data_IF_342888803200
#
_entry.id   IF_342888803200
#
_cell.length_a   1.000
_cell.length_b   1.000
_cell.length_c   1.000
_cell.angle_alpha   90.00
_cell.angle_beta   90.00
_cell.angle_gamma   90.00
#
_symmetry.space_group_name_H-M   'P 1'
#
loop_
_entity.id
_entity.type
_entity.pdbx_description
1 polymer ?
#
# COMPACT_ATOMS: atom_id res chain seq x y z
N UNK A 1 54.37 -6.33 -30.11
CA UNK A 1 53.91 -6.17 -31.67
C UNK A 1 52.52 -6.73 -31.68
N UNK A 2 51.24 -5.94 -31.93
CA UNK A 2 49.82 -5.77 -32.29
C UNK A 2 49.31 -7.14 -32.36
N UNK A 3 47.90 -6.79 -31.92
CA UNK A 3 47.01 -6.05 -32.10
C UNK A 3 45.89 -6.87 -33.27
N UNK A 4 44.74 -7.32 -33.16
CA UNK A 4 43.56 -6.92 -33.24
C UNK A 4 42.97 -7.56 -34.74
N UNK A 5 41.71 -8.06 -34.77
CA UNK A 5 40.56 -7.39 -34.51
C UNK A 5 39.38 -8.48 -34.40
N UNK A 6 38.19 -8.42 -33.82
CA UNK A 6 37.02 -8.11 -33.89
C UNK A 6 36.17 -9.21 -34.92
N UNK A 7 35.04 -9.65 -34.17
CA UNK A 7 33.91 -9.84 -33.29
C UNK A 7 32.71 -10.92 -33.36
N UNK A 8 31.37 -11.10 -32.93
CA UNK A 8 30.72 -9.93 -32.29
C UNK A 8 29.66 -10.96 -31.16
N UNK A 9 29.25 -10.31 -30.49
CA UNK A 9 27.99 -9.98 -29.81
C UNK A 9 27.77 -10.51 -28.25
N UNK A 10 28.16 -9.73 -27.44
CA UNK A 10 27.76 -10.05 -26.36
C UNK A 10 27.22 -8.97 -25.06
N UNK A 11 26.30 -7.90 -26.09
CA UNK A 11 26.17 -6.44 -25.25
C UNK A 11 24.83 -6.10 -24.92
N UNK A 12 24.16 -7.14 -24.97
CA UNK A 12 22.63 -6.71 -24.30
C UNK A 12 22.09 -6.70 -23.41
N UNK A 13 22.76 -7.07 -22.29
CA UNK A 13 21.77 -7.49 -20.71
C UNK A 13 22.38 -6.59 -19.50
N UNK A 14 23.46 -5.75 -20.13
CA UNK A 14 24.01 -5.20 -18.90
C UNK A 14 23.34 -3.84 -18.66
N UNK A 15 22.66 -2.90 -19.59
CA UNK A 15 22.52 -2.12 -19.84
C UNK A 15 20.80 -1.63 -18.88
N UNK A 16 20.51 -2.60 -18.37
CA UNK A 16 19.39 -2.86 -18.18
C UNK A 16 18.48 -2.79 -16.66
N UNK A 17 19.02 -2.81 -15.87
CA UNK A 17 18.66 -3.26 -14.31
C UNK A 17 18.86 -1.44 -13.92
N UNK A 18 20.03 -0.92 -14.06
CA UNK A 18 20.04 0.17 -13.35
C UNK A 18 19.02 1.78 -13.78
N UNK A 19 19.11 1.65 -15.08
CA UNK A 19 18.38 2.21 -15.71
C UNK A 19 16.17 2.37 -15.32
N UNK A 20 16.37 0.62 -15.63
CA UNK A 20 15.20 0.51 -14.78
C UNK A 20 14.65 0.83 -13.27
N UNK A 21 15.39 0.85 -12.30
CA UNK A 21 15.85 1.31 -11.35
C UNK A 21 15.65 2.84 -10.72
N UNK A 22 16.41 2.91 -11.86
CA UNK A 22 16.34 4.73 -11.37
C UNK A 22 15.15 5.36 -12.10
N UNK A 23 14.64 4.62 -13.08
CA UNK A 23 12.82 5.19 -13.50
C UNK A 23 12.07 5.04 -12.84
N UNK A 24 11.75 3.67 -12.25
CA UNK A 24 11.57 3.23 -10.68
C UNK A 24 11.01 4.67 -9.76
N UNK A 25 12.57 4.99 -9.58
CA UNK A 25 12.85 5.72 -7.94
C UNK A 25 11.84 7.39 -9.13
N UNK A 26 13.03 7.55 -9.61
CA UNK A 26 11.91 8.89 -10.31
C UNK A 26 10.65 8.89 -10.46
N UNK A 27 10.07 7.75 -10.85
CA UNK A 27 8.49 7.59 -10.88
C UNK A 27 7.63 7.45 -9.78
N UNK A 28 8.60 7.16 -8.64
CA UNK A 28 7.72 6.89 -7.45
C UNK A 28 7.69 8.16 -6.69
N UNK A 29 9.16 8.76 -6.44
CA UNK A 29 9.18 10.61 -5.89
C UNK A 29 8.40 11.49 -7.02
N UNK A 30 8.45 11.71 -8.55
CA UNK A 30 7.22 12.28 -8.89
C UNK A 30 5.90 11.99 -8.47
N UNK A 31 5.35 10.76 -8.31
CA UNK A 31 3.90 10.64 -7.97
C UNK A 31 3.65 10.98 -6.45
N UNK A 32 4.28 10.80 -5.66
CA UNK A 32 4.71 10.87 -4.28
C UNK A 32 4.17 12.95 -4.22
N UNK A 33 4.86 13.35 -5.14
CA UNK A 33 5.16 14.88 -5.08
C UNK A 33 3.35 15.62 -5.82
N UNK A 34 3.15 14.49 -6.89
CA UNK A 34 1.92 14.43 -7.31
C UNK A 34 1.02 14.18 -6.56
N UNK A 35 0.84 13.50 -5.22
CA UNK A 35 -0.38 13.35 -4.65
C UNK A 35 -0.24 14.21 -3.54
N UNK A 36 1.10 14.99 -3.66
CA UNK A 36 0.76 15.75 -2.16
C UNK A 36 0.29 17.01 -2.40
N UNK A 37 0.69 17.65 -3.95
CA UNK A 37 1.18 18.95 -4.30
C UNK A 37 0.30 19.76 -5.47
N UNK A 38 -0.41 18.85 -6.31
CA UNK A 38 -1.44 18.68 -7.32
C UNK A 38 -2.77 18.75 -7.17
N UNK A 39 -3.12 20.24 -7.21
CA UNK A 39 -4.46 20.25 -6.33
C UNK A 39 -5.76 19.96 -7.39
N UNK A 40 -5.49 19.69 -8.86
CA UNK A 40 -6.30 18.80 -9.34
C UNK A 40 -6.50 17.61 -9.41
N UNK A 41 -5.39 16.84 -8.73
CA UNK A 41 -4.94 15.28 -8.44
C UNK A 41 -5.83 15.08 -7.04
N UNK A 42 -5.74 15.78 -6.18
CA UNK A 42 -6.35 15.70 -4.60
C UNK A 42 -7.78 16.16 -5.25
N UNK A 43 -8.28 17.27 -5.88
CA UNK A 43 -10.13 17.27 -6.09
C UNK A 43 -10.85 16.06 -6.73
N UNK A 44 -9.50 15.24 -7.64
CA UNK A 44 -9.90 13.78 -7.91
C UNK A 44 -9.75 12.68 -7.11
N UNK A 45 -8.53 12.92 -6.27
CA UNK A 45 -8.35 11.59 -5.55
C UNK A 45 -8.30 13.00 -4.03
N UNK A 46 -9.72 12.77 -3.15
CA UNK A 46 -9.62 13.57 -1.63
C UNK A 46 -8.71 13.00 -0.57
N UNK A 47 -8.77 11.66 -0.42
CA UNK A 47 -7.41 10.87 0.34
C UNK A 47 -6.26 11.32 0.39
N UNK A 48 -5.75 12.01 -0.75
CA UNK A 48 -4.26 12.64 -0.07
C UNK A 48 -3.99 14.30 -0.36
N UNK A 49 -5.51 15.05 0.08
CA UNK A 49 -5.87 15.75 0.46
C UNK A 49 -4.93 16.48 1.97
N UNK A 50 -4.30 17.19 2.32
CA UNK A 50 -3.27 17.59 3.35
C UNK A 50 -2.45 16.51 3.39
N UNK A 51 -1.80 15.84 2.78
CA UNK A 51 -0.78 15.31 2.56
C UNK A 51 0.33 15.80 2.05
N UNK A 52 1.62 15.74 2.88
CA UNK A 52 2.65 16.60 3.28
C UNK A 52 4.45 15.39 2.81
N UNK A 53 5.43 16.16 2.02
CA UNK A 53 6.56 15.51 1.84
C UNK A 53 7.40 16.20 2.89
N UNK A 54 8.20 15.28 3.58
CA UNK A 54 9.31 15.78 4.34
C UNK A 54 10.38 16.98 3.52
N UNK A 55 10.74 17.79 4.22
CA UNK A 55 11.41 19.22 3.54
C UNK A 55 12.72 18.29 2.75
N UNK A 56 13.74 17.18 3.32
CA UNK A 56 14.64 17.03 2.53
C UNK A 56 13.94 15.97 1.13
N UNK A 57 13.02 15.47 1.17
CA UNK A 57 12.46 14.70 0.00
C UNK A 57 12.46 15.53 -0.79
N UNK A 58 12.18 16.47 -0.65
CA UNK A 58 11.53 17.97 -2.08
C UNK A 58 12.90 17.89 -3.01
N UNK A 59 14.05 17.41 -2.41
CA UNK A 59 15.48 17.20 -3.31
C UNK A 59 15.26 15.53 -3.78
N UNK A 60 15.00 15.27 -5.25
CA UNK A 60 15.11 13.87 -5.58
C UNK A 60 16.25 13.12 -5.51
N UNK A 61 17.55 13.69 -4.81
CA UNK A 61 18.72 13.34 -4.97
C UNK A 61 19.04 12.50 -3.11
N UNK A 62 17.76 13.32 -2.35
CA UNK A 62 18.20 12.95 -0.95
C UNK A 62 17.01 11.61 -0.79
N UNK A 63 16.08 11.92 -1.63
CA UNK A 63 14.82 10.85 -1.57
C UNK A 63 15.55 9.58 -2.49
N UNK A 64 15.93 9.43 -3.28
CA UNK A 64 16.81 8.32 -4.03
C UNK A 64 17.56 7.63 -2.98
N UNK A 65 18.55 8.34 -2.55
CA UNK A 65 19.69 7.78 -2.02
C UNK A 65 18.79 6.58 -0.62
N UNK A 66 17.57 7.19 0.08
CA UNK A 66 16.25 6.51 0.36
C UNK A 66 15.74 5.29 -0.10
N UNK A 67 15.70 5.58 -1.69
CA UNK A 67 14.65 4.61 -2.02
C UNK A 67 15.86 3.37 -2.51
N UNK A 68 16.87 3.37 -2.82
CA UNK A 68 18.06 2.25 -3.34
C UNK A 68 18.18 2.26 -2.07
N UNK A 69 18.39 1.88 -0.65
CA UNK A 69 18.55 1.60 0.41
C UNK A 69 17.13 0.90 0.93
N UNK A 70 16.00 1.00 0.60
CA UNK A 70 14.62 0.95 1.02
C UNK A 70 13.93 -0.29 0.73
N UNK A 71 13.87 0.42 -0.98
CA UNK A 71 13.12 -0.77 -1.89
C UNK A 71 13.78 -1.76 -2.21
N UNK A 72 12.86 -3.05 -2.00
CA UNK A 72 13.22 -4.07 -2.47
C UNK A 72 11.67 -4.59 -3.64
N UNK A 73 12.34 -6.15 -4.06
CA UNK A 73 10.74 -6.63 -5.05
C UNK A 73 10.63 -7.94 -4.79
N UNK A 74 9.53 -8.19 -4.89
CA UNK A 74 8.48 -9.88 -4.83
C UNK A 74 8.08 -10.05 -6.04
N UNK A 75 8.83 -11.42 -6.54
CA UNK A 75 8.84 -11.74 -7.51
C UNK A 75 6.87 -11.84 -7.69
N UNK A 76 6.24 -11.20 -9.20
CA UNK A 76 5.30 -11.00 -9.34
C UNK A 76 4.30 -10.09 -8.85
N UNK A 77 5.23 -9.17 -8.20
CA UNK A 77 4.16 -8.05 -7.31
C UNK A 77 4.89 -7.09 -7.69
N UNK A 78 3.75 -6.14 -7.79
CA UNK A 78 4.12 -4.47 -7.88
C UNK A 78 4.40 -4.16 -6.82
N UNK A 79 5.65 -3.32 -6.07
CA UNK A 79 5.47 -2.64 -4.73
C UNK A 79 4.39 -1.12 -5.54
N UNK A 80 4.28 -0.65 -4.06
CA UNK A 80 3.70 0.53 -4.01
C UNK A 80 4.92 1.73 -2.50
N UNK A 81 5.11 2.69 -3.06
CA UNK A 81 4.98 3.81 -1.41
C UNK A 81 3.78 3.89 -0.59
N UNK A 82 4.29 3.92 0.64
CA UNK A 82 3.43 4.02 1.54
C UNK A 82 3.63 4.56 2.17
N UNK A 83 2.30 5.65 3.10
CA UNK A 83 2.84 6.69 4.03
C UNK A 83 1.85 6.27 5.85
N UNK A 84 1.09 5.70 5.33
CA UNK A 84 0.30 5.51 6.75
C UNK A 84 -0.20 3.96 6.87
N UNK A 85 0.43 2.63 6.84
CA UNK A 85 0.58 1.47 6.84
C UNK A 85 0.97 1.32 8.19
N UNK A 86 2.33 1.97 8.54
CA UNK A 86 3.37 2.04 9.68
C UNK A 86 2.61 3.22 10.83
N UNK A 87 1.81 4.04 10.57
CA UNK A 87 1.20 4.98 11.50
C UNK A 87 -0.36 4.98 11.13
N UNK A 88 -1.25 4.96 11.02
CA UNK A 88 -2.86 4.82 10.67
C UNK A 88 -3.28 6.43 10.61
N UNK A 89 -3.82 6.52 9.46
CA UNK A 89 -3.57 8.07 9.15
C UNK A 89 -3.10 9.27 8.96
N UNK A 90 -1.50 8.19 8.92
CA UNK A 90 -0.86 9.69 8.52
C UNK A 90 -0.53 10.05 7.68
N UNK A 91 -0.44 11.38 6.98
CA UNK A 91 -0.38 12.30 6.01
C UNK A 91 1.27 12.75 5.63
N UNK A 92 1.96 12.52 6.37
CA UNK A 92 3.70 12.45 5.78
C UNK A 92 3.93 11.49 5.11
N UNK A 93 5.00 11.78 3.96
CA UNK A 93 5.96 10.68 3.27
C UNK A 93 7.48 11.44 3.99
N UNK A 94 7.83 10.47 4.69
CA UNK A 94 9.17 10.46 4.83
C UNK A 94 10.10 9.14 5.09
N UNK A 95 10.89 9.23 5.62
CA UNK A 95 11.75 7.97 5.80
C UNK A 95 11.14 6.94 7.01
N UNK A 96 10.73 7.89 7.94
CA UNK A 96 10.32 6.93 9.39
C UNK A 96 8.83 7.11 8.88
N UNK A 97 7.82 7.20 8.20
CA UNK A 97 6.67 7.38 8.15
C UNK A 97 6.55 6.27 6.99
N UNK A 98 7.56 6.58 5.62
CA UNK A 98 7.27 5.47 4.64
C UNK A 98 7.57 4.21 4.79
N UNK A 99 7.22 3.55 3.68
CA UNK A 99 7.61 2.06 3.13
C UNK A 99 6.85 1.43 1.96
N UNK A 100 8.14 0.43 1.56
CA UNK A 100 7.82 -0.42 0.18
C UNK A 100 7.26 -1.18 0.33
N UNK A 101 5.72 -1.09 0.19
CA UNK A 101 4.79 -2.21 0.18
C UNK A 101 4.47 -2.93 -0.77
N UNK A 102 4.04 -4.42 -0.69
CA UNK A 102 3.33 -5.28 -1.84
C UNK A 102 2.00 -4.78 -1.92
N UNK A 103 1.79 -4.52 -3.31
CA UNK A 103 -0.02 -3.69 -3.57
C UNK A 103 -1.19 -4.52 -3.78
N UNK A 104 -1.21 -5.95 -3.34
CA UNK A 104 -1.71 -6.20 -2.58
C UNK A 104 -2.26 -6.43 -1.17
N UNK A 105 -1.47 -5.94 -0.60
CA UNK A 105 -1.09 -5.74 0.67
C UNK A 105 -1.66 -4.51 1.06
N UNK A 106 -0.74 -3.27 0.13
CA UNK A 106 -1.91 -1.62 0.32
C UNK A 106 -2.99 -1.68 0.18
N UNK A 107 -3.30 -2.79 -1.05
CA UNK A 107 -5.22 -2.86 -1.20
C UNK A 107 -6.09 -3.20 0.03
N UNK A 108 -5.57 -3.54 0.81
CA UNK A 108 -6.10 -3.96 2.05
C UNK A 108 -6.33 -3.00 2.70
N UNK A 109 -6.12 -2.13 2.98
CA UNK A 109 -5.92 -0.82 3.90
C UNK A 109 -6.49 0.55 2.76
N UNK A 110 -6.79 0.58 1.85
CA UNK A 110 -7.59 1.72 0.58
C UNK A 110 -9.27 1.53 1.30
N UNK A 111 -9.60 2.50 1.42
CA UNK A 111 -10.87 2.92 2.25
C UNK A 111 -11.52 3.50 1.03
N UNK A 112 -13.03 3.00 0.91
CA UNK A 112 -13.77 3.52 0.05
C UNK A 112 -14.68 4.54 0.46
N UNK A 113 -14.44 5.74 1.36
CA UNK A 113 -15.05 6.26 2.30
C UNK A 113 -16.24 7.14 1.48
N UNK A 114 -15.44 7.72 0.35
CA UNK A 114 -16.35 8.35 -0.67
C UNK A 114 -17.96 7.69 -1.61
N UNK A 115 -17.81 6.37 -1.22
CA UNK A 115 -19.00 5.78 -1.75
C UNK A 115 -19.89 4.87 -0.14
N UNK A 116 -19.09 5.29 0.83
CA UNK A 116 -19.70 4.80 2.32
C UNK A 116 -20.96 5.51 2.31
N UNK A 117 -22.07 4.97 2.94
CA UNK A 117 -22.95 5.52 4.10
C UNK A 117 -22.34 5.70 5.00
N UNK A 118 -23.75 5.80 6.08
CA UNK A 118 -23.63 6.38 7.53
C UNK A 118 -23.21 4.70 8.34
N UNK A 119 -22.90 3.41 7.55
CA UNK A 119 -22.81 2.26 8.59
C UNK A 119 -20.90 2.23 9.01
N UNK A 120 -20.69 1.68 9.46
CA UNK A 120 -19.40 1.45 9.79
C UNK A 120 -19.05 0.37 8.69
N UNK A 121 -17.23 0.61 8.53
CA UNK A 121 -16.51 0.10 7.69
C UNK A 121 -16.81 -1.44 8.04
N UNK A 122 -17.03 -2.20 6.87
CA UNK A 122 -17.35 -3.69 6.44
C UNK A 122 -18.89 -3.88 6.78
N UNK A 123 -19.82 -3.08 7.49
CA UNK A 123 -21.29 -3.20 7.66
C UNK A 123 -22.40 -2.71 6.28
N UNK A 124 -23.28 -3.61 6.39
CA UNK A 124 -24.17 -3.51 5.49
C UNK A 124 -25.91 -3.64 5.59
N UNK A 125 -26.79 -3.32 4.99
CA UNK A 125 -28.17 -3.67 5.85
C UNK A 125 -28.39 -4.60 4.31
N UNK A 126 -29.43 -5.82 4.93
CA UNK A 126 -30.25 -6.38 4.26
C UNK A 126 -31.65 -5.59 4.18
N UNK A 127 -32.22 -6.60 2.97
CA UNK A 127 -33.57 -5.97 2.56
C UNK A 127 -34.25 -6.36 3.65
N UNK A 128 -34.14 -7.48 4.79
CA UNK A 128 -35.01 -7.82 5.77
C UNK A 128 -34.56 -6.89 6.91
N UNK A 129 -34.20 -5.20 6.83
CA UNK A 129 -33.76 -4.84 8.17
C UNK A 129 -32.34 -5.09 8.81
N UNK A 130 -32.01 -6.46 8.80
CA UNK A 130 -30.71 -7.17 9.52
C UNK A 130 -29.67 -6.51 9.41
N UNK A 131 -28.21 -6.61 9.64
CA UNK A 131 -27.19 -6.57 8.86
C UNK A 131 -26.06 -7.72 8.41
N UNK A 132 -25.18 -7.63 7.62
CA UNK A 132 -24.08 -8.42 7.61
C UNK A 132 -22.82 -7.51 6.84
N UNK A 133 -21.78 -8.33 7.25
CA UNK A 133 -20.59 -7.96 7.23
C UNK A 133 -20.07 -8.53 5.86
N UNK A 134 -19.23 -7.83 4.95
CA UNK A 134 -18.54 -7.97 4.01
C UNK A 134 -17.06 -7.60 3.99
N UNK A 135 -16.17 -8.69 3.86
CA UNK A 135 -14.69 -8.19 3.79
C UNK A 135 -14.34 -9.12 2.08
N UNK A 136 -13.23 -8.05 1.73
CA UNK A 136 -12.55 -8.48 0.46
C UNK A 136 -11.10 -8.78 1.27
N UNK A 137 -10.53 -9.94 0.26
CA UNK A 137 -9.57 -10.92 0.69
C UNK A 137 -8.20 -10.83 -0.23
N UNK A 138 -7.32 -11.00 -0.20
CA UNK A 138 -6.27 -11.24 -1.45
C UNK A 138 -6.51 -12.15 -1.81
N UNK A 139 -6.94 -13.08 -1.61
CA UNK A 139 -6.76 -14.61 -2.37
C UNK A 139 -8.57 -14.57 -3.22
N UNK A 140 -9.04 -13.59 -2.83
CA UNK A 140 -10.47 -13.87 -3.33
C UNK A 140 -11.17 -12.75 -4.45
N UNK A 141 -11.46 -12.76 -5.62
CA UNK A 141 -11.85 -12.27 -6.31
C UNK A 141 -12.91 -11.40 -5.67
N UNK A 142 -14.27 -11.76 -4.54
CA UNK A 142 -15.02 -10.95 -4.18
C UNK A 142 -14.86 -11.14 -2.82
N UNK A 143 -15.77 -10.07 -2.53
CA UNK A 143 -15.73 -9.75 -0.95
C UNK A 143 -16.43 -11.45 -0.53
N UNK A 144 -16.15 -11.62 0.79
CA UNK A 144 -16.70 -12.51 1.67
C UNK A 144 -17.63 -11.78 2.36
N UNK A 145 -18.84 -12.52 2.72
CA UNK A 145 -19.45 -12.67 3.44
C UNK A 145 -19.75 -13.47 4.87
N UNK A 146 -19.58 -12.12 5.85
CA UNK A 146 -18.37 -12.89 7.28
C UNK A 146 -19.71 -13.29 7.92
N UNK A 147 -21.25 -12.84 7.77
CA UNK A 147 -22.11 -13.11 8.71
C UNK A 147 -23.41 -12.24 8.52
N UNK A 148 -24.67 -12.54 8.89
CA UNK A 148 -25.86 -11.57 9.03
C UNK A 148 -25.71 -11.58 10.74
N UNK A 149 -26.26 -10.17 10.91
CA UNK A 149 -26.66 -10.26 12.41
C UNK A 149 -27.66 -9.00 12.86
N UNK A 150 -28.31 -9.03 13.53
CA UNK A 150 -29.43 -8.05 14.41
C UNK A 150 -29.10 -6.77 14.77
N UNK A 151 -27.69 -6.38 14.92
CA UNK A 151 -27.65 -5.07 14.99
C UNK A 151 -26.00 -4.42 14.30
N UNK A 152 -26.10 -3.73 14.23
CA UNK A 152 -24.75 -3.00 13.37
C UNK A 152 -23.31 -3.18 14.32
N UNK A 153 -23.15 -3.00 16.01
CA UNK A 153 -22.42 -3.12 17.04
C UNK A 153 -21.74 -4.98 16.38
N UNK A 154 -22.44 -5.87 16.30
CA UNK A 154 -21.72 -6.96 15.91
C UNK A 154 -21.88 -7.74 14.92
N UNK A 155 -22.49 -6.75 13.84
CA UNK A 155 -21.89 -7.01 12.48
C UNK A 155 -20.41 -6.28 12.22
N UNK A 156 -19.99 -5.73 13.03
CA UNK A 156 -18.67 -4.85 13.23
C UNK A 156 -18.05 -5.84 13.28
N UNK A 157 -17.87 -5.87 15.04
CA UNK A 157 -16.94 -6.83 15.59
C UNK A 157 -16.70 -8.37 14.69
N UNK A 158 -17.23 -8.60 13.96
CA UNK A 158 -17.33 -9.71 13.11
C UNK A 158 -16.10 -9.23 12.19
N UNK A 159 -16.77 -7.99 11.23
CA UNK A 159 -16.01 -7.80 10.22
C UNK A 159 -14.63 -7.37 10.98
N UNK A 160 -14.54 -6.48 12.59
CA UNK A 160 -13.17 -6.47 12.70
C UNK A 160 -11.94 -7.46 13.00
N UNK A 161 -12.66 -8.74 13.46
CA UNK A 161 -12.04 -9.99 13.83
C UNK A 161 -11.59 -10.12 12.94
N UNK A 162 -12.20 -10.76 11.68
CA UNK A 162 -12.55 -11.14 10.41
C UNK A 162 -11.09 -10.94 9.65
N UNK A 163 -11.45 -9.03 9.55
CA UNK A 163 -9.99 -8.26 9.09
C UNK A 163 -8.97 -8.38 9.61
N UNK A 164 -8.64 -8.35 10.97
CA UNK A 164 -7.38 -7.82 11.64
C UNK A 164 -6.61 -9.59 11.22
N UNK A 165 -7.69 -10.80 11.42
CA UNK A 165 -7.14 -11.94 11.40
C UNK A 165 -6.84 -12.34 9.95
N UNK A 166 -7.07 -11.42 9.09
CA UNK A 166 -6.66 -12.15 7.57
C UNK A 166 -5.45 -10.76 7.44
N UNK A 167 -5.23 -10.24 7.95
CA UNK A 167 -4.20 -9.22 7.97
C UNK A 167 -2.83 -10.05 8.35
N UNK A 168 -3.13 -10.47 9.62
CA UNK A 168 -1.73 -10.97 10.42
C UNK A 168 -1.65 -12.44 9.82
N UNK A 169 -2.71 -12.98 8.90
CA UNK A 169 -1.76 -14.01 7.89
C UNK A 169 -1.52 -13.76 6.80
N UNK A 170 -1.90 -12.67 6.67
CA UNK A 170 -1.33 -12.24 5.16
C UNK A 170 0.18 -11.92 5.58
N UNK A 171 0.14 -11.25 6.66
CA UNK A 171 1.83 -10.61 7.38
C UNK A 171 2.58 -11.86 7.86
N UNK A 172 1.97 -13.26 8.48
CA UNK A 172 2.53 -14.46 8.55
C UNK A 172 2.86 -14.73 7.01
N UNK A 173 2.31 -15.28 6.15
CA UNK A 173 2.43 -15.43 4.59
C UNK A 173 3.90 -14.89 3.71
N UNK A 174 4.05 -13.40 4.26
CA UNK A 174 4.92 -12.80 3.52
C UNK A 174 6.32 -12.47 4.22
N UNK A 175 6.13 -12.89 5.45
CA UNK A 175 6.87 -12.80 6.91
C UNK A 175 8.69 -12.65 6.31
N UNK A 176 9.29 -13.55 5.23
CA UNK A 176 10.20 -13.76 4.99
C UNK A 176 10.41 -12.79 3.44
N UNK A 177 9.54 -12.22 3.13
CA UNK A 177 9.88 -11.40 1.80
C UNK A 177 9.92 -9.80 2.12
N UNK A 178 8.63 -9.51 3.44
CA UNK A 178 8.90 -8.13 3.51
C UNK A 178 9.87 -7.86 4.95
N UNK A 179 10.03 -6.26 4.98
CA UNK A 179 10.91 -5.75 5.92
C UNK A 179 10.16 -6.23 7.44
N UNK A 180 10.77 -6.76 8.12
CA UNK A 180 10.14 -6.51 9.80
C UNK A 180 8.97 -5.36 10.01
N UNK A 181 9.36 -4.26 9.92
CA UNK A 181 9.01 -3.05 10.05
C UNK A 181 7.21 -3.11 9.69
N UNK A 182 7.54 -3.50 8.11
CA UNK A 182 6.09 -3.48 7.67
C UNK A 182 5.37 -4.81 8.08
N UNK A 183 5.92 -6.33 8.72
CA UNK A 183 5.58 -7.36 9.32
C UNK A 183 5.04 -6.42 10.72
N UNK A 184 5.38 -6.47 11.41
CA UNK A 184 5.21 -5.32 12.96
C UNK A 184 3.74 -4.66 12.97
N UNK A 185 4.53 -3.50 11.55
CA UNK A 185 2.87 -3.09 11.78
C UNK A 185 1.75 -3.38 11.49
N UNK A 186 1.71 -4.91 10.48
CA UNK A 186 0.68 -5.61 9.96
C UNK A 186 0.09 -6.27 11.14
N UNK A 187 0.63 -6.92 12.05
CA UNK A 187 0.31 -7.37 13.28
C UNK A 187 -0.18 -6.76 14.17
N UNK A 188 0.38 -5.33 14.42
CA UNK A 188 -0.58 -4.32 15.40
C UNK A 188 -1.50 -3.74 14.56
N UNK A 189 -2.02 -4.17 13.38
CA UNK A 189 -3.50 -3.10 12.47
C UNK A 189 -4.40 -3.28 13.45
N UNK A 190 -5.20 -2.44 13.95
CA UNK A 190 -6.50 -2.47 14.90
C UNK A 190 -7.44 -1.65 13.78
N UNK A 191 -8.53 -2.26 13.91
CA UNK A 191 -10.07 -1.97 13.03
C UNK A 191 -10.54 -0.85 13.86
N UNK A 192 -10.83 0.29 13.73
CA UNK A 192 -11.98 0.82 14.32
C UNK A 192 -13.50 0.94 13.39
N UNK A 193 -14.08 1.23 14.79
CA UNK A 193 -15.44 1.68 14.48
C UNK A 193 -15.98 3.20 13.53
N UNK A 194 -15.21 3.74 13.96
CA UNK A 194 -15.04 4.98 13.27
C UNK A 194 -14.24 4.84 12.11
N UNK A 195 -13.88 3.73 11.04
CA UNK A 195 -12.95 4.00 9.98
C UNK A 195 -13.49 4.49 9.07
#
# INVERSE_FOLDING_TARGET
>A
MEQKLIGKNSRLNEVNYDDRLEKKAYHTWYNMLTRCYNEKWQEKYPTYKGCIVCEEWHNYQVFSKWFYKNYYEIEGHRMDLDKDILIKGNKIYSPETSIFVPHCINALFIKKDANRGQLPIGVNVAPSGKYYSLCSNIHNKKPIRIGLYDNIEEAFYAYKHYKENLIKQIADEYKDEIPKRLYDALYKYEVEITD
#
